data_IF_460250163098
#
_entry.id   IF_460250163098
#
_cell.length_a   1.000
_cell.length_b   1.000
_cell.length_c   1.000
_cell.angle_alpha   90.00
_cell.angle_beta   90.00
_cell.angle_gamma   90.00
#
_symmetry.space_group_name_H-M   'P 1'
#
loop_
_entity.id
_entity.type
_entity.pdbx_description
1 polymer ?
#
# COMPACT_ATOMS: atom_id res chain seq x y z
N UNK A 1 13.28 3.33 -9.08
CA UNK A 1 12.97 2.28 -8.33
C UNK A 1 13.06 1.50 -9.84
N UNK A 2 13.79 -0.17 -9.20
CA UNK A 2 13.42 -1.36 -9.94
C UNK A 2 12.41 -1.46 -10.86
N UNK A 3 12.40 -1.64 -12.77
CA UNK A 3 11.47 -1.59 -13.54
C UNK A 3 10.02 -2.99 -12.84
N UNK A 4 10.61 -3.86 -12.26
CA UNK A 4 9.67 -4.40 -11.71
C UNK A 4 8.75 -4.45 -10.40
N UNK A 5 9.40 -3.01 -9.64
CA UNK A 5 8.62 -2.41 -8.51
C UNK A 5 7.51 -1.56 -9.34
N UNK A 6 8.16 -0.58 -10.87
CA UNK A 6 7.05 0.24 -11.28
C UNK A 6 5.74 -0.80 -11.58
N UNK A 7 5.81 -1.86 -12.44
CA UNK A 7 4.78 -2.62 -13.16
C UNK A 7 4.34 -3.11 -12.07
N UNK A 8 4.78 -3.34 -10.75
CA UNK A 8 3.95 -4.19 -9.48
C UNK A 8 3.42 -2.70 -9.02
N UNK A 9 3.87 -1.65 -8.84
CA UNK A 9 3.15 -0.68 -8.15
C UNK A 9 1.89 -0.19 -9.04
N UNK A 10 1.52 -0.15 -10.61
CA UNK A 10 0.60 0.27 -11.28
C UNK A 10 -0.44 -1.02 -11.09
N UNK A 11 -0.13 -2.07 -10.66
CA UNK A 11 -0.84 -3.35 -10.32
C UNK A 11 -1.49 -2.84 -9.17
N UNK A 12 -0.79 -2.59 -7.85
CA UNK A 12 -1.27 -2.13 -6.61
C UNK A 12 -2.02 -1.23 -6.58
N UNK A 13 -1.63 -0.05 -7.43
CA UNK A 13 -2.63 0.35 -7.37
C UNK A 13 -3.99 0.87 -7.98
N UNK A 14 -4.41 -0.22 -9.18
CA UNK A 14 -5.34 -0.87 -9.90
C UNK A 14 -6.48 -1.64 -8.51
N UNK A 15 -5.40 -2.71 -7.98
CA UNK A 15 -6.20 -3.28 -6.98
C UNK A 15 -6.84 -2.11 -5.39
N UNK A 16 -6.29 -1.45 -5.22
CA UNK A 16 -6.34 -0.57 -4.32
C UNK A 16 -7.80 0.57 -5.02
N UNK A 17 -7.88 0.87 -6.21
CA UNK A 17 -8.91 1.50 -6.77
C UNK A 17 -10.06 1.05 -6.80
N UNK A 18 -10.12 -0.42 -7.42
CA UNK A 18 -11.40 -1.39 -7.34
C UNK A 18 -11.91 -2.16 -5.91
N UNK A 19 -11.19 -2.28 -4.98
CA UNK A 19 -11.47 -2.32 -3.86
C UNK A 19 -12.79 -1.67 -3.30
N UNK A 20 -13.67 -2.41 -3.16
CA UNK A 20 -15.11 -2.59 -2.64
C UNK A 20 -15.06 -2.07 -0.95
N UNK A 21 -13.84 -2.78 -0.16
CA UNK A 21 -13.29 -2.26 1.13
C UNK A 21 -12.48 -3.11 1.18
N UNK A 22 -12.01 -2.70 2.83
CA UNK A 22 -10.63 -2.98 3.16
C UNK A 22 -10.36 -4.63 3.51
N UNK A 23 -11.84 -5.55 3.35
CA UNK A 23 -11.56 -7.05 3.01
C UNK A 23 -11.14 -7.61 2.00
N UNK A 24 -11.76 -6.90 0.71
CA UNK A 24 -10.94 -7.33 -0.59
C UNK A 24 -9.37 -7.17 -0.14
N UNK A 25 -9.09 -6.23 0.11
CA UNK A 25 -7.80 -5.90 0.28
C UNK A 25 -7.02 -7.01 1.59
N UNK A 26 -7.28 -7.40 2.16
CA UNK A 26 -6.88 -8.30 3.41
C UNK A 26 -7.32 -9.71 2.81
N UNK A 27 -8.09 -9.97 1.75
CA UNK A 27 -8.24 -11.41 0.85
C UNK A 27 -6.95 -11.55 0.64
N UNK A 28 -6.17 -10.34 -0.79
CA UNK A 28 -5.16 -10.41 -1.36
C UNK A 28 -3.74 -10.82 -0.54
N UNK A 29 -3.74 -11.93 0.08
CA UNK A 29 -2.12 -12.26 0.80
C UNK A 29 -1.38 -11.53 0.18
N UNK A 30 -0.94 -11.63 -0.90
CA UNK A 30 0.48 -10.87 -1.28
C UNK A 30 0.59 -9.25 -1.10
N UNK A 31 -0.27 -8.62 -0.88
CA UNK A 31 -0.70 -7.39 -0.10
C UNK A 31 -0.20 -7.20 1.02
N UNK A 32 0.03 -8.52 1.77
CA UNK A 32 0.52 -7.71 3.30
C UNK A 32 -0.28 -6.63 3.95
N UNK A 33 -1.46 -6.16 3.34
CA UNK A 33 -2.24 -5.51 3.96
C UNK A 33 -2.68 -5.16 5.24
N UNK A 34 -2.03 -4.05 6.02
CA UNK A 34 -1.77 -3.34 7.33
C UNK A 34 -2.69 -2.19 7.74
N UNK A 35 -3.22 -1.93 7.93
CA UNK A 35 -3.75 -0.82 9.29
C UNK A 35 -2.84 -0.09 10.22
N UNK A 36 -2.86 1.19 9.59
CA UNK A 36 -1.59 1.56 10.61
C UNK A 36 -2.50 2.29 12.01
N UNK A 37 -1.70 2.43 13.02
CA UNK A 37 -2.20 2.77 14.15
C UNK A 37 -1.36 3.80 15.06
N UNK A 38 -1.68 4.48 15.83
CA UNK A 38 -1.09 5.37 16.33
C UNK A 38 -1.09 6.77 15.99
N UNK A 39 0.25 7.58 15.49
CA UNK A 39 0.32 8.70 14.82
C UNK A 39 0.07 8.57 13.23
N UNK A 40 0.06 7.61 12.71
CA UNK A 40 -0.11 6.84 11.51
C UNK A 40 -1.72 6.76 11.03
N UNK A 41 -2.52 6.71 11.78
CA UNK A 41 -3.84 6.12 12.46
C UNK A 41 -4.86 6.84 10.97
N UNK A 42 -5.62 5.93 10.73
CA UNK A 42 -6.25 6.30 9.36
C UNK A 42 -5.36 5.88 7.96
N UNK A 43 -4.11 5.47 8.13
CA UNK A 43 -3.39 5.24 6.96
C UNK A 43 -3.09 3.64 7.10
N UNK A 44 -2.74 3.61 5.20
CA UNK A 44 -3.30 1.62 5.30
C UNK A 44 -1.58 1.40 4.39
N UNK A 45 -1.26 0.41 4.46
CA UNK A 45 -0.21 0.37 4.03
C UNK A 45 -0.42 -1.36 3.13
N UNK A 46 0.13 -1.37 2.07
CA UNK A 46 0.72 -2.55 1.03
C UNK A 46 2.12 -2.94 0.28
N UNK A 47 2.41 -4.09 0.72
CA UNK A 47 3.45 -4.55 -0.42
C UNK A 47 3.35 -4.51 -1.64
N UNK A 48 4.60 -3.72 -2.52
CA UNK A 48 4.55 -3.33 -4.00
C UNK A 48 5.57 -4.77 -4.21
N UNK A 49 6.36 -4.74 -3.88
CA UNK A 49 8.01 -5.94 -4.03
C UNK A 49 8.41 -5.93 -2.59
N UNK A 50 9.42 -6.75 -2.81
CA UNK A 50 10.46 -6.83 -1.82
C UNK A 50 11.36 -5.69 -1.43
N UNK A 51 11.00 -5.27 -0.29
CA UNK A 51 11.67 -4.23 0.09
C UNK A 51 11.22 -2.78 0.09
N UNK A 52 9.50 -3.00 -0.98
CA UNK A 52 9.17 -1.83 -1.74
C UNK A 52 7.57 -1.44 -0.88
N UNK A 53 6.76 -0.83 -0.53
CA UNK A 53 5.38 -0.31 -0.02
C UNK A 53 4.90 0.68 -0.41
N UNK A 54 3.51 1.01 -0.92
CA UNK A 54 3.00 2.13 -0.55
C UNK A 54 2.37 1.97 0.84
N UNK A 55 1.93 3.89 1.18
CA UNK A 55 1.34 4.21 2.35
C UNK A 55 -0.19 4.60 1.74
N UNK A 56 -1.33 4.86 1.60
CA UNK A 56 -1.96 5.41 1.02
C UNK A 56 -3.72 5.67 2.14
N UNK A 57 -4.67 6.49 2.04
CA UNK A 57 -5.35 6.64 2.60
C UNK A 57 -6.55 6.45 1.77
N UNK A 58 -7.62 6.19 2.52
CA UNK A 58 -9.00 5.93 2.20
C UNK A 58 -10.18 7.46 2.75
N UNK A 59 -10.67 8.40 1.64
CA UNK A 59 -10.92 9.72 2.40
C UNK A 59 -12.37 9.29 1.55
N UNK A 60 -13.51 9.38 1.77
CA UNK A 60 -14.87 9.27 1.33
C UNK A 60 -14.67 8.41 0.26
N UNK A 61 -14.70 9.19 -1.16
CA UNK A 61 -14.53 8.31 -2.55
C UNK A 61 -13.13 8.20 -3.13
N UNK A 62 -12.46 8.57 -2.27
CA UNK A 62 -10.88 9.02 -2.80
C UNK A 62 -9.94 8.10 -2.17
N UNK A 63 -8.85 8.13 -2.83
CA UNK A 63 -8.12 7.34 -2.84
C UNK A 63 -6.74 8.34 -3.07
N UNK A 64 -6.10 8.28 -1.72
CA UNK A 64 -4.64 9.23 -1.41
C UNK A 64 -3.62 8.16 -1.07
N UNK A 65 -2.96 8.28 -2.77
CA UNK A 65 -0.78 7.48 -2.14
C UNK A 65 -0.76 8.83 -1.36
N UNK A 66 0.24 8.64 -0.70
CA UNK A 66 0.70 9.20 0.17
C UNK A 66 2.16 9.28 0.04
N UNK A 67 2.69 8.05 0.20
CA UNK A 67 4.05 7.53 -0.15
C UNK A 67 4.54 6.32 -0.73
N UNK A 68 5.35 6.29 -1.64
CA UNK A 68 6.18 4.79 -1.77
C UNK A 68 7.29 4.87 -1.08
N UNK A 69 7.99 3.91 -0.82
CA UNK A 69 9.12 3.80 0.01
C UNK A 69 9.31 2.47 0.08
N UNK A 70 10.97 2.46 -0.05
CA UNK A 70 11.90 1.89 -0.25
C UNK A 70 11.81 1.44 1.51
N UNK A 71 11.90 0.22 2.28
CA UNK A 71 12.20 -0.65 3.32
C UNK A 71 13.68 -0.46 3.79
N UNK A 72 14.84 -0.26 2.81
CA UNK A 72 16.10 -0.18 3.03
C UNK A 72 16.61 0.72 4.47
N UNK A 73 15.44 1.69 4.76
CA UNK A 73 15.77 2.22 5.89
C UNK A 73 15.09 2.23 7.10
N UNK A 74 14.65 1.26 7.25
CA UNK A 74 13.31 1.61 8.44
C UNK A 74 14.04 -0.03 9.64
N UNK A 75 15.33 -0.06 10.05
CA UNK A 75 16.03 -0.23 11.34
C UNK A 75 17.22 0.57 11.62
N UNK A 76 16.94 1.79 12.72
CA UNK A 76 17.95 2.25 13.04
C UNK A 76 16.76 1.90 14.83
#
# INVERSE_FOLDING_TARGET
MPVIVERKFLVRVNQIRTAEDENYLRGIKSLHFEKLSGAEAGKYLIRVQDGWRIIFRIEKEEIKILVIEELSNHFK
#
